data_IF_140930586841
#
_entry.id   IF_140930586841
#
_cell.length_a   1.000
_cell.length_b   1.000
_cell.length_c   1.000
_cell.angle_alpha   90.00
_cell.angle_beta   90.00
_cell.angle_gamma   90.00
#
_symmetry.space_group_name_H-M   'P 1'
#
loop_
_entity.id
_entity.type
_entity.pdbx_description
1 polymer ?
#
# COMPACT_ATOMS: atom_id res chain seq x y z
N UNK A 1 -1.73 16.73 9.07
CA UNK A 1 -1.82 17.60 8.03
C UNK A 1 -2.82 16.41 6.98
N UNK A 2 -2.38 16.59 5.72
CA UNK A 2 -3.33 16.11 4.63
C UNK A 2 -3.10 14.01 4.48
N UNK A 3 -1.58 14.07 4.60
CA UNK A 3 -1.09 12.99 4.76
C UNK A 3 -1.81 11.91 6.08
N UNK A 4 -1.89 13.11 7.18
CA UNK A 4 -1.90 12.05 8.08
C UNK A 4 -3.64 11.92 8.45
N UNK A 5 -4.38 13.02 7.63
CA UNK A 5 -6.19 12.91 7.66
C UNK A 5 -6.49 11.48 6.88
N UNK A 6 -5.57 11.13 5.54
CA UNK A 6 -5.72 9.93 4.42
C UNK A 6 -5.63 8.64 5.76
N UNK A 7 -4.28 8.81 6.28
CA UNK A 7 -3.72 7.38 7.10
C UNK A 7 -4.88 7.62 7.96
N UNK A 8 -5.39 8.51 8.95
CA UNK A 8 -6.95 8.21 9.76
C UNK A 8 -7.54 7.84 9.35
N UNK A 9 -8.28 8.01 8.43
CA UNK A 9 -9.53 8.16 7.93
C UNK A 9 -9.31 6.27 7.39
N UNK A 10 -8.35 5.95 6.73
CA UNK A 10 -7.69 4.51 6.26
C UNK A 10 -8.31 3.60 7.81
N UNK A 11 -7.59 4.17 8.65
CA UNK A 11 -8.04 3.43 10.06
C UNK A 11 -8.79 3.07 10.92
N UNK A 12 -9.59 4.17 10.40
CA UNK A 12 -10.84 4.66 11.22
C UNK A 12 -12.47 3.84 10.49
N UNK A 13 -11.94 3.63 9.55
CA UNK A 13 -12.49 2.96 8.35
C UNK A 13 -11.65 1.54 8.14
N UNK A 14 -11.70 0.88 8.39
CA UNK A 14 -10.87 -0.38 7.73
C UNK A 14 -11.66 -1.43 7.15
N UNK A 15 -12.82 -1.58 7.43
CA UNK A 15 -13.71 -2.55 6.53
C UNK A 15 -14.11 -1.90 5.18
N UNK A 16 -13.69 -0.40 4.99
CA UNK A 16 -14.36 -0.01 3.92
C UNK A 16 -13.30 -0.11 2.90
N UNK A 17 -13.61 -1.08 2.11
CA UNK A 17 -12.63 -1.27 0.49
C UNK A 17 -12.76 -0.26 0.07
N UNK A 18 -14.07 0.52 -0.28
CA UNK A 18 -13.60 2.05 -0.81
C UNK A 18 -12.64 3.04 -0.48
N UNK A 19 -12.95 2.84 0.62
CA UNK A 19 -11.97 4.11 1.55
C UNK A 19 -10.70 3.57 1.45
N UNK A 20 -10.28 2.34 1.63
CA UNK A 20 -8.75 1.96 1.61
C UNK A 20 -8.30 1.70 0.38
N UNK A 21 -9.10 1.68 -1.24
CA UNK A 21 -8.58 1.65 -2.31
C UNK A 21 -8.30 3.46 -2.71
N UNK A 22 -9.22 4.20 -1.89
CA UNK A 22 -9.33 5.83 -2.56
C UNK A 22 -7.60 6.17 -1.94
N UNK A 23 -8.04 5.70 -0.20
CA UNK A 23 -6.68 5.90 0.91
C UNK A 23 -5.31 5.62 -0.02
N UNK A 24 -5.44 3.96 -0.56
CA UNK A 24 -4.04 4.27 -1.33
C UNK A 24 -3.42 4.48 -2.60
N UNK A 25 -4.73 4.69 -3.27
CA UNK A 25 -4.71 5.68 -4.74
C UNK A 25 -4.05 7.19 -4.49
N UNK A 26 -4.41 8.04 -3.52
CA UNK A 26 -3.95 8.93 -2.60
C UNK A 26 -2.96 9.17 -2.06
N UNK A 27 -2.01 8.18 -1.31
CA UNK A 27 -1.24 8.16 -1.12
C UNK A 27 0.13 7.63 -2.03
N UNK A 28 -0.65 7.01 -2.81
CA UNK A 28 0.44 6.64 -4.46
C UNK A 28 0.65 7.88 -5.28
N UNK A 29 -0.18 8.97 -5.45
CA UNK A 29 0.12 10.24 -6.18
C UNK A 29 1.26 11.02 -5.03
N UNK A 30 1.06 11.17 -3.78
CA UNK A 30 1.49 12.26 -2.89
C UNK A 30 3.32 11.35 -2.70
N UNK A 31 3.60 10.39 -3.05
CA UNK A 31 5.00 9.56 -2.54
C UNK A 31 5.35 9.70 -4.05
N UNK A 32 5.25 10.16 -5.21
CA UNK A 32 6.31 10.60 -6.11
C UNK A 32 7.38 11.59 -5.47
N UNK A 33 6.90 12.32 -4.49
CA UNK A 33 7.89 13.06 -4.03
C UNK A 33 8.26 12.76 -2.44
N UNK A 34 10.05 12.47 -2.54
CA UNK A 34 10.77 12.65 -1.43
C UNK A 34 10.34 12.31 0.14
N UNK A 35 10.06 13.81 0.38
CA UNK A 35 9.32 14.57 1.28
C UNK A 35 8.43 13.59 1.90
N UNK A 36 7.27 13.19 1.12
CA UNK A 36 5.94 12.78 1.28
C UNK A 36 5.84 11.14 1.45
N UNK A 37 7.40 10.39 0.81
CA UNK A 37 7.53 9.16 1.32
C UNK A 37 7.77 9.02 3.11
N UNK A 38 8.52 9.83 3.45
CA UNK A 38 9.44 9.85 4.81
C UNK A 38 8.08 10.66 5.70
N UNK A 39 6.65 11.45 5.08
CA UNK A 39 6.00 11.75 6.27
C UNK A 39 4.73 10.59 6.20
N UNK A 40 4.23 9.82 5.17
CA UNK A 40 3.62 8.72 4.88
C UNK A 40 4.27 7.56 5.86
N UNK A 41 5.54 7.47 5.98
CA UNK A 41 6.11 6.39 7.15
C UNK A 41 5.58 7.08 8.41
N UNK A 42 5.83 8.16 8.99
CA UNK A 42 6.40 9.05 10.06
C UNK A 42 4.70 8.79 10.61
N UNK A 43 3.75 8.58 9.40
CA UNK A 43 2.05 8.67 9.72
C UNK A 43 1.95 7.61 9.87
N UNK A 44 2.42 6.59 9.74
CA UNK A 44 2.16 5.25 9.32
C UNK A 44 0.83 4.64 8.73
N UNK A 45 1.51 5.05 7.68
CA UNK A 45 0.59 4.62 6.31
C UNK A 45 0.84 3.52 5.69
N UNK A 46 2.68 3.22 5.95
CA UNK A 46 2.67 2.07 5.42
C UNK A 46 2.35 0.79 6.24
N UNK A 47 1.62 0.71 7.23
CA UNK A 47 0.99 -0.45 8.45
C UNK A 47 0.16 -0.32 7.78
N UNK A 48 -1.04 0.97 7.45
CA UNK A 48 -2.27 1.21 7.23
C UNK A 48 -2.67 0.76 5.81
N UNK A 49 -1.49 0.59 4.53
CA UNK A 49 -1.58 0.21 3.22
C UNK A 49 -2.06 -1.45 3.88
N UNK A 50 -0.63 -1.84 3.99
CA UNK A 50 -0.61 -3.26 3.96
C UNK A 50 -2.00 -3.63 5.19
N UNK A 51 -1.97 -3.47 6.31
CA UNK A 51 -3.51 -4.04 6.64
C UNK A 51 -4.46 -3.86 6.22
N UNK A 52 -5.10 -2.76 5.32
CA UNK A 52 -6.02 -2.72 4.28
C UNK A 52 -6.38 -4.03 3.08
N UNK A 53 -4.90 -3.89 2.57
CA UNK A 53 -4.31 -5.01 1.91
C UNK A 53 -5.25 -6.33 2.47
N UNK A 54 -4.15 -7.02 3.75
CA UNK A 54 -4.28 -7.93 4.58
C UNK A 54 -6.15 -7.91 4.38
N UNK A 55 -6.52 -7.01 5.13
CA UNK A 55 -8.52 -7.28 5.42
C UNK A 55 -9.09 -7.12 4.29
N UNK A 56 -8.38 -7.09 2.75
CA UNK A 56 -9.61 -6.96 1.64
C UNK A 56 -8.76 -7.62 0.56
N UNK A 57 -8.36 -9.10 0.78
CA UNK A 57 -7.36 -9.72 -0.15
C UNK A 57 -8.60 -9.89 -0.97
N UNK A 58 -9.68 -10.16 -1.25
CA UNK A 58 -10.87 -10.27 -1.77
C UNK A 58 -11.30 -9.06 -2.97
N UNK A 59 -10.31 -7.90 -2.88
CA UNK A 59 -10.67 -6.87 -3.67
C UNK A 59 -9.45 -6.42 -4.34
N UNK A 60 -9.85 -6.58 -5.99
CA UNK A 60 -8.51 -6.63 -6.78
C UNK A 60 -8.27 -4.87 -6.91
N UNK A 61 -9.10 -4.11 -6.44
CA UNK A 61 -8.43 -2.54 -6.23
C UNK A 61 -7.68 -2.18 -5.28
N UNK A 62 -8.02 -3.07 -4.26
CA UNK A 62 -7.35 -2.33 -2.81
C UNK A 62 -5.89 -2.99 -3.06
N UNK A 63 -6.16 -4.46 -3.81
CA UNK A 63 -4.56 -4.51 -4.40
C UNK A 63 -3.62 -4.32 -4.74
N UNK A 64 -4.50 -3.58 -6.42
CA UNK A 64 -3.48 -2.80 -7.24
C UNK A 64 -3.37 -1.54 -6.69
N UNK A 65 -3.79 -1.03 -6.37
CA UNK A 65 -3.66 0.04 -5.86
C UNK A 65 -2.70 0.15 -4.55
N UNK A 66 -2.71 -0.81 -3.45
CA UNK A 66 -1.85 -0.74 -1.91
C UNK A 66 -0.69 -1.24 -2.52
N UNK A 67 -0.35 -1.84 -3.63
CA UNK A 67 0.93 -2.33 -4.16
C UNK A 67 1.87 -1.47 -5.01
N UNK A 68 0.77 -0.74 -5.74
CA UNK A 68 1.37 0.64 -6.52
C UNK A 68 1.81 1.61 -5.62
N UNK A 69 1.04 2.20 -3.90
CA UNK A 69 1.53 2.66 -3.15
C UNK A 69 2.82 2.28 -2.67
N UNK A 70 2.84 1.09 -2.14
CA UNK A 70 3.79 0.58 -1.48
C UNK A 70 5.40 0.73 -2.25
N UNK A 71 4.89 0.08 -4.08
CA UNK A 71 6.16 0.68 -4.60
C UNK A 71 6.81 2.09 -4.42
N UNK A 72 6.09 3.10 -4.91
CA UNK A 72 6.34 4.05 -4.45
C UNK A 72 7.43 4.55 -3.28
N UNK A 73 6.68 3.81 -2.17
CA UNK A 73 7.29 4.12 -1.32
C UNK A 73 8.76 3.51 -1.14
N UNK A 74 9.03 2.38 -1.15
CA UNK A 74 9.79 1.61 -1.25
C UNK A 74 11.46 2.26 -2.47
N UNK A 75 10.96 3.16 -3.05
CA UNK A 75 12.04 4.01 -3.47
C UNK A 75 12.89 4.81 -2.32
N UNK A 76 13.01 4.16 -1.16
CA UNK A 76 13.38 4.61 0.48
C UNK A 76 13.77 3.48 0.94
N UNK A 77 15.24 3.50 1.17
CA UNK A 77 15.55 2.15 1.96
C UNK A 77 15.16 1.91 3.42
N UNK A 78 14.68 2.92 3.82
CA UNK A 78 13.75 2.68 5.44
C UNK A 78 12.46 2.45 5.12
N UNK A 79 12.40 2.63 4.06
CA UNK A 79 10.59 2.33 3.43
C UNK A 79 10.36 0.95 3.16
N UNK A 80 11.52 0.24 2.64
CA UNK A 80 11.94 -1.06 2.13
C UNK A 80 11.77 -1.68 3.37
N UNK A 81 12.59 -1.29 4.41
CA UNK A 81 12.60 -1.91 5.80
C UNK A 81 11.40 -2.17 6.16
N UNK A 82 11.27 -1.24 6.43
CA UNK A 82 9.90 -0.98 7.04
C UNK A 82 8.70 -1.70 6.52
N UNK A 83 8.07 -2.17 5.09
CA UNK A 83 7.59 -2.50 4.34
C UNK A 83 7.84 -3.88 4.52
N UNK A 84 8.83 -4.81 5.15
CA UNK A 84 9.06 -5.78 5.27
C UNK A 84 8.96 -6.34 7.11
N UNK A 85 9.35 -5.30 7.93
CA UNK A 85 9.22 -5.41 8.95
C UNK A 85 7.67 -5.72 9.83
N UNK A 86 6.97 -5.14 8.99
CA UNK A 86 5.04 -4.87 8.80
C UNK A 86 4.65 -5.99 8.49
N UNK A 87 5.47 -7.25 7.62
CA UNK A 87 4.72 -8.34 7.04
C UNK A 87 4.47 -7.46 5.39
N UNK A 88 4.57 -7.13 4.95
CA UNK A 88 4.33 -6.44 3.09
C UNK A 88 4.44 -7.51 2.07
N UNK A 89 5.47 -7.75 2.27
CA UNK A 89 5.68 -9.05 1.07
C UNK A 89 5.03 -10.29 1.39
N UNK A 90 4.65 -10.90 2.25
CA UNK A 90 3.67 -12.00 2.29
C UNK A 90 2.15 -11.64 1.53
N UNK A 91 1.27 -10.46 1.68
CA UNK A 91 0.21 -9.47 1.73
C UNK A 91 0.37 -9.06 0.48
N UNK A 92 1.31 -8.78 -0.22
CA UNK A 92 1.44 -8.65 -1.86
C UNK A 92 1.05 -9.92 -2.28
N UNK A 93 2.00 -10.87 -1.88
CA UNK A 93 1.88 -12.27 -2.47
C UNK A 93 0.39 -12.95 -2.95
N UNK A 94 -0.34 -12.42 -1.37
CA UNK A 94 -1.29 -13.05 -1.10
C UNK A 94 -2.59 -12.45 -1.73
N UNK A 95 -2.43 -11.10 -2.53
CA UNK A 95 -2.91 -10.58 -3.21
C UNK A 95 -2.69 -10.98 -4.42
N UNK A 96 -1.70 -11.22 -5.19
CA UNK A 96 -1.34 -11.84 -6.28
C UNK A 96 -2.01 -13.69 -6.73
N UNK A 97 -1.99 -13.92 -5.45
CA UNK A 97 -2.43 -15.18 -5.45
C UNK A 97 -3.87 -15.35 -5.57
N UNK A 98 -4.39 -14.23 -4.88
CA UNK A 98 -5.99 -14.28 -5.14
C UNK A 98 -6.54 -13.77 -6.64
N UNK A 99 -5.98 -12.81 -7.11
CA UNK A 99 -6.41 -12.51 -8.37
C UNK A 99 -5.47 -12.35 -9.82
N UNK A 100 -4.87 -13.59 -9.97
CA UNK A 100 -4.14 -14.41 -10.73
C UNK A 100 -4.42 -13.64 -12.14
N UNK A 101 -5.75 -13.48 -12.28
CA UNK A 101 -6.03 -12.77 -13.78
C UNK A 101 -6.40 -11.77 -13.76
N UNK A 102 -6.16 -10.71 -12.93
CA UNK A 102 -6.15 -9.36 -12.99
C UNK A 102 -4.72 -8.81 -12.98
N UNK A 103 -4.68 -8.55 -14.31
CA UNK A 103 -3.37 -7.39 -14.86
C UNK A 103 -2.58 -6.52 -13.80
N UNK A 104 -3.69 -5.53 -13.44
CA UNK A 104 -2.85 -4.44 -12.76
C UNK A 104 -2.50 -5.14 -11.18
N UNK A 105 -3.29 -6.23 -10.74
CA UNK A 105 -2.80 -6.59 -9.31
C UNK A 105 -1.36 -7.52 -9.39
N UNK A 106 -1.03 -8.26 -10.70
CA UNK A 106 0.23 -8.99 -10.86
C UNK A 106 1.32 -7.49 -11.49
N UNK A 107 1.05 -6.57 -12.09
CA UNK A 107 2.01 -5.78 -12.64
C UNK A 107 2.27 -4.83 -11.37
N UNK A 108 1.63 -4.64 -10.32
CA UNK A 108 1.97 -4.03 -9.37
C UNK A 108 2.62 -4.83 -8.34
N UNK A 109 1.78 -5.73 -8.36
CA UNK A 109 2.87 -7.06 -7.51
C UNK A 109 4.48 -7.46 -7.80
N UNK A 110 4.21 -7.73 -8.74
CA UNK A 110 5.74 -7.92 -9.21
C UNK A 110 6.73 -6.60 -9.10
N UNK A 111 5.89 -5.53 -9.23
CA UNK A 111 6.57 -3.64 -9.22
C UNK A 111 7.33 -4.10 -8.54
N UNK A 112 6.65 -4.05 -6.76
CA UNK A 112 6.68 -3.95 -5.86
C UNK A 112 7.63 -5.25 -5.39
N UNK A 113 7.45 -5.95 -5.39
CA UNK A 113 8.49 -7.22 -5.03
C UNK A 113 10.02 -6.98 -6.00
N UNK A 114 10.21 -6.37 -6.91
CA UNK A 114 11.30 -6.12 -7.51
C UNK A 114 12.35 -4.57 -6.54
N UNK A 115 10.83 -4.04 -6.04
CA UNK A 115 11.77 -3.00 -5.45
C UNK A 115 11.91 -2.97 -3.75
N UNK A 116 11.55 -4.12 -3.27
CA UNK A 116 11.69 -4.36 -2.03
C UNK A 116 13.00 -5.43 -1.92
#
# INVERSE_FOLDING_TARGET
GGIEAIVEAMRLYPDSASIQRLGNGTLRNLTYNDVHKGRVREAGGIEAIVDGMRRHVGNAGVQEWGSAALRNLAYSDENKERVAEVGGIPVVVEGMEAHREHDGVQEWGCAVLEEL
#
